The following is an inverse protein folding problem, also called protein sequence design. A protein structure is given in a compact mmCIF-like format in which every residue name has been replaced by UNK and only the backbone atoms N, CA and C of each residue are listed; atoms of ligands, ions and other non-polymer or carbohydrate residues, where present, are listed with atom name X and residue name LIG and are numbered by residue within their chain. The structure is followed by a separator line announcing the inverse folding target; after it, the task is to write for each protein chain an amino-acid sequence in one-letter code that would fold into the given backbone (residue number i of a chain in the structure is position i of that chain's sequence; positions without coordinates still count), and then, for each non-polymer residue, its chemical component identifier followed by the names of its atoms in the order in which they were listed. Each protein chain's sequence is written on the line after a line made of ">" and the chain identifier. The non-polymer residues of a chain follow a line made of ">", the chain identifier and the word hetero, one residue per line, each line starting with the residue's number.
data_IF_565908992583
#
_entry.id   IF_565908992583
#
_cell.length_a   1.000
_cell.length_b   1.000
_cell.length_c   1.000
_cell.angle_alpha   90.00
_cell.angle_beta   90.00
_cell.angle_gamma   90.00
#
_symmetry.space_group_name_H-M   'P 1'
#
loop_
_entity.id
_entity.type
_entity.pdbx_description
1 polymer ?
#
# COMPACT_ATOMS: atom_id res chain seq x y z
N UNK A 1 -20.69 -2.85 -15.79
CA UNK A 1 -21.41 -1.74 -16.10
C UNK A 1 -20.48 -0.67 -15.25
N UNK A 2 -19.97 0.58 -15.80
CA UNK A 2 -19.24 1.44 -14.88
C UNK A 2 -19.72 2.43 -13.77
N UNK A 3 -20.99 2.46 -13.85
CA UNK A 3 -21.99 2.96 -13.30
C UNK A 3 -21.90 2.04 -12.07
N UNK A 4 -22.05 1.18 -11.78
CA UNK A 4 -22.48 -0.13 -11.03
C UNK A 4 -21.02 0.37 -9.74
N UNK A 5 -19.83 -0.10 -10.56
CA UNK A 5 -18.42 0.25 -10.42
C UNK A 5 -18.55 1.68 -8.93
N UNK A 6 -18.52 2.27 -10.00
CA UNK A 6 -18.48 3.94 -9.26
C UNK A 6 -19.46 4.21 -7.88
N UNK A 7 -20.95 3.90 -8.26
CA UNK A 7 -21.56 3.47 -7.28
C UNK A 7 -21.68 2.66 -5.66
N UNK A 8 -20.58 1.71 -5.89
CA UNK A 8 -20.33 0.80 -5.42
C UNK A 8 -19.24 1.38 -4.50
N UNK A 9 -18.49 2.22 -5.36
CA UNK A 9 -17.20 2.90 -4.16
C UNK A 9 -17.34 3.74 -3.39
N UNK A 10 -18.55 4.83 -3.93
CA UNK A 10 -18.52 5.69 -3.63
C UNK A 10 -19.62 5.57 -2.31
N UNK A 11 -20.74 4.81 -2.14
CA UNK A 11 -21.51 4.17 -0.81
C UNK A 11 -20.73 3.77 -0.12
N UNK A 12 -19.47 3.11 -0.52
CA UNK A 12 -18.73 2.23 0.69
C UNK A 12 -17.68 3.34 1.48
N UNK A 13 -16.76 4.24 0.21
CA UNK A 13 -16.13 5.08 0.97
C UNK A 13 -16.82 6.34 1.28
N UNK A 14 -18.24 6.38 1.38
CA UNK A 14 -18.73 7.38 2.04
C UNK A 14 -19.70 7.16 3.24
N UNK A 15 -19.72 5.78 3.31
CA UNK A 15 -20.22 5.39 4.71
C UNK A 15 -18.65 5.40 5.94
N UNK A 16 -17.87 4.77 4.95
CA UNK A 16 -16.62 4.60 6.18
C UNK A 16 -16.29 6.22 6.75
N UNK A 17 -16.22 7.18 5.46
CA UNK A 17 -16.35 8.36 6.08
C UNK A 17 -16.98 9.08 7.12
N UNK A 18 -18.61 8.55 7.12
CA UNK A 18 -19.17 9.00 8.30
C UNK A 18 -18.83 8.48 9.31
N UNK A 19 -18.43 6.98 9.16
CA UNK A 19 -17.81 6.67 10.54
C UNK A 19 -16.45 6.98 10.91
N UNK A 20 -15.63 8.16 10.27
CA UNK A 20 -14.40 8.67 10.69
C UNK A 20 -12.97 7.98 10.53
N UNK A 21 -13.43 7.48 9.57
CA UNK A 21 -12.18 6.64 8.71
C UNK A 21 -11.55 7.68 7.61
N UNK A 22 -10.37 7.97 8.01
CA UNK A 22 -9.01 8.74 7.02
C UNK A 22 -8.86 8.33 5.96
N UNK A 23 -8.79 7.01 5.67
CA UNK A 23 -8.02 6.35 4.47
C UNK A 23 -8.75 4.76 4.29
N UNK A 24 -8.53 3.88 3.04
CA UNK A 24 -8.23 3.05 2.94
C UNK A 24 -7.20 2.16 2.29
N UNK A 25 -7.03 0.88 2.57
CA UNK A 25 -5.98 -0.33 2.21
C UNK A 25 -6.62 -0.84 1.25
N UNK A 26 -6.57 -0.89 -0.26
CA UNK A 26 -7.25 -1.85 -0.89
C UNK A 26 -6.30 -2.80 -1.59
N UNK A 27 -6.99 -4.30 -1.20
CA UNK A 27 -6.29 -5.58 -1.34
C UNK A 27 -6.85 -6.04 -2.25
N UNK A 28 -6.11 -6.86 -2.66
CA UNK A 28 -6.33 -7.99 -3.85
C UNK A 28 -6.83 -7.56 -5.22
N UNK A 29 -6.14 -6.20 -5.53
CA UNK A 29 -6.40 -5.55 -7.03
C UNK A 29 -6.09 -6.46 -8.34
N UNK A 30 -5.44 -6.93 -8.20
CA UNK A 30 -4.95 -7.92 -9.04
C UNK A 30 -6.09 -9.07 -9.80
N UNK A 31 -7.16 -9.52 -8.82
CA UNK A 31 -7.99 -10.41 -9.30
C UNK A 31 -8.52 -9.47 -10.37
N UNK A 32 -9.01 -8.38 -10.51
CA UNK A 32 -9.84 -7.58 -11.79
C UNK A 32 -8.91 -8.25 -12.94
N UNK A 33 -7.51 -8.44 -13.11
CA UNK A 33 -6.95 -8.90 -13.95
C UNK A 33 -7.05 -10.10 -14.08
N UNK A 34 -7.34 -11.05 -13.09
CA UNK A 34 -7.75 -12.85 -13.31
C UNK A 34 -8.58 -12.77 -13.64
N UNK A 35 -9.86 -11.66 -13.24
CA UNK A 35 -11.24 -12.35 -14.06
C UNK A 35 -11.88 -11.86 -15.20
N UNK A 36 -10.66 -11.30 -15.81
CA UNK A 36 -10.52 -10.49 -17.32
C UNK A 36 -9.95 -11.23 -18.25
N UNK A 37 -8.92 -12.63 -17.40
CA UNK A 37 -8.50 -13.57 -18.50
C UNK A 37 -9.35 -14.67 -18.61
N UNK A 38 -10.04 -15.48 -18.08
CA UNK A 38 -11.45 -16.23 -18.43
C UNK A 38 -12.27 -15.65 -19.11
N UNK A 39 -12.95 -14.50 -18.84
CA UNK A 39 -14.32 -13.28 -19.86
C UNK A 39 -13.71 -12.42 -20.80
N UNK A 40 -12.64 -12.29 -21.15
CA UNK A 40 -12.19 -10.95 -21.62
C UNK A 40 -12.09 -10.14 -21.03
N UNK A 41 -11.23 -8.86 -21.60
CA UNK A 41 -11.07 -7.48 -21.74
C UNK A 41 -10.53 -7.38 -19.95
N UNK A 42 -9.86 -7.97 -19.31
CA UNK A 42 -8.68 -7.48 -18.47
C UNK A 42 -8.48 -6.12 -18.03
N UNK A 43 -8.27 -5.74 -19.24
CA UNK A 43 -7.47 -4.18 -19.13
C UNK A 43 -8.33 -3.16 -19.20
N UNK A 44 -9.71 -3.65 -19.71
CA UNK A 44 -10.73 -2.88 -19.25
C UNK A 44 -11.70 -2.91 -18.47
N UNK A 45 -11.90 -3.97 -17.76
CA UNK A 45 -12.12 -4.31 -16.34
C UNK A 45 -11.46 -3.44 -14.75
N UNK A 46 -10.55 -4.23 -15.12
CA UNK A 46 -9.13 -3.11 -14.18
C UNK A 46 -8.97 -1.42 -14.22
N UNK A 47 -8.75 -1.04 -15.41
CA UNK A 47 -9.27 0.76 -15.70
C UNK A 47 -10.53 0.55 -15.24
N UNK A 48 -11.77 0.14 -15.30
CA UNK A 48 -12.83 0.84 -14.60
C UNK A 48 -13.22 0.45 -13.23
N UNK A 49 -12.37 -0.23 -12.42
CA UNK A 49 -12.25 -0.60 -11.34
C UNK A 49 -11.37 -0.40 -10.92
N UNK A 50 -10.45 0.85 -11.11
CA UNK A 50 -9.32 1.45 -10.65
C UNK A 50 -9.84 2.74 -10.78
N UNK A 51 -10.41 3.39 -11.60
CA UNK A 51 -11.10 4.63 -11.83
C UNK A 51 -11.87 4.84 -10.97
N UNK A 52 -12.69 4.03 -10.60
CA UNK A 52 -13.70 4.30 -10.07
C UNK A 52 -14.14 4.34 -8.44
N UNK A 53 -12.54 3.68 -8.03
CA UNK A 53 -11.88 3.24 -6.91
C UNK A 53 -11.05 4.88 -6.64
N UNK A 54 -10.17 5.17 -7.38
CA UNK A 54 -9.51 6.67 -7.20
C UNK A 54 -10.59 7.53 -7.11
N UNK A 55 -11.54 8.13 -8.01
CA UNK A 55 -12.32 9.00 -8.01
C UNK A 55 -13.46 8.77 -6.39
N UNK A 56 -13.49 7.65 -5.90
CA UNK A 56 -14.03 7.64 -4.52
C UNK A 56 -13.09 7.76 -3.79
N UNK A 57 -12.23 7.47 -3.66
CA UNK A 57 -10.90 7.76 -2.41
C UNK A 57 -11.04 9.79 -2.37
N UNK A 58 -10.97 10.07 -4.27
CA UNK A 58 -10.28 11.29 -4.00
C UNK A 58 -11.23 12.14 -3.73
N UNK A 59 -12.63 11.83 -3.57
CA UNK A 59 -13.75 12.88 -2.85
C UNK A 59 -14.33 12.41 -1.63
N UNK A 60 -14.00 11.08 -1.39
CA UNK A 60 -14.21 10.95 0.29
C UNK A 60 -13.50 11.08 1.39
N UNK A 61 -12.38 10.27 1.30
CA UNK A 61 -10.81 10.21 1.25
C UNK A 61 -9.95 10.82 1.69
N UNK A 62 -9.60 12.02 0.68
CA UNK A 62 -9.07 13.13 0.53
C UNK A 62 -7.57 11.94 -0.11
N UNK A 63 -8.33 11.52 -1.16
CA UNK A 63 -7.28 10.09 -1.82
C UNK A 63 -6.40 9.72 -0.61
N UNK A 64 -6.36 9.02 0.67
CA UNK A 64 -5.60 8.49 1.31
C UNK A 64 -6.27 6.80 1.01
N UNK A 65 -5.65 6.36 0.17
CA UNK A 65 -5.51 4.93 -0.41
C UNK A 65 -3.91 4.39 -0.67
N UNK A 66 -3.82 3.14 -0.18
CA UNK A 66 -3.14 2.46 -0.34
C UNK A 66 -3.27 1.01 -1.14
N UNK A 67 -2.84 0.71 -2.27
CA UNK A 67 -2.75 0.03 -3.34
C UNK A 67 -2.12 -1.44 -3.28
N UNK A 68 -2.65 -2.22 -2.47
CA UNK A 68 -2.05 -3.98 -2.50
C UNK A 68 -2.39 -4.80 -3.52
N UNK A 69 -1.20 -5.63 -3.43
CA UNK A 69 -1.96 -6.80 -4.59
C UNK A 69 -2.28 -6.49 -6.00
N UNK A 70 -1.22 -4.99 -6.32
CA UNK A 70 -1.49 -4.07 -7.53
C UNK A 70 -0.62 -3.75 -8.68
N UNK A 71 0.57 -4.82 -8.79
CA UNK A 71 1.11 -4.76 -9.66
C UNK A 71 0.93 -5.26 -11.14
N UNK A 72 -0.29 -5.84 -11.38
CA UNK A 72 0.19 -6.44 -12.62
C UNK A 72 -0.32 -5.11 -13.63
N UNK A 73 0.24 -5.55 -14.73
CA UNK A 73 0.44 -4.39 -15.97
C UNK A 73 -0.90 -3.77 -16.23
N UNK A 74 -1.88 -4.24 -15.91
CA UNK A 74 -3.22 -3.32 -16.08
C UNK A 74 -3.39 -2.43 -15.26
N UNK A 75 -3.35 -2.90 -13.79
CA UNK A 75 -3.68 -1.86 -12.94
C UNK A 75 -2.32 -0.59 -12.77
N UNK A 76 -0.96 -0.70 -12.87
CA UNK A 76 0.19 0.41 -13.20
C UNK A 76 -0.32 1.21 -14.18
N UNK A 77 -0.88 0.48 -15.65
CA UNK A 77 -1.25 1.50 -16.64
C UNK A 77 -2.62 1.91 -16.64
N UNK A 78 -3.56 2.13 -15.39
CA UNK A 78 -4.82 2.52 -15.19
C UNK A 78 -4.49 3.38 -13.92
N UNK A 79 -3.37 3.24 -13.17
CA UNK A 79 -3.29 4.51 -11.97
C UNK A 79 -3.13 5.83 -12.52
N UNK A 80 -3.87 6.71 -12.22
CA UNK A 80 -3.81 8.10 -12.11
C UNK A 80 -3.72 9.13 -11.10
N UNK A 81 -4.27 8.52 -9.81
CA UNK A 81 -4.01 9.31 -9.15
C UNK A 81 -3.86 8.56 -7.48
N UNK A 82 -3.80 7.06 -7.34
CA UNK A 82 -3.46 6.30 -6.24
C UNK A 82 -1.67 6.66 -5.65
N UNK A 83 -1.91 7.24 -4.93
CA UNK A 83 -0.26 7.53 -4.03
C UNK A 83 0.43 6.53 -3.94
N UNK A 84 -0.11 6.06 -3.30
CA UNK A 84 1.22 4.56 -2.28
C UNK A 84 0.73 2.83 -2.90
N UNK A 85 1.18 2.52 -3.39
CA UNK A 85 1.02 1.24 -3.76
C UNK A 85 1.99 0.08 -3.20
N UNK A 86 1.96 -0.85 -2.08
CA UNK A 86 2.58 -2.13 -1.54
C UNK A 86 3.43 -3.02 -2.43
N UNK A 87 4.52 -2.56 -2.89
CA UNK A 87 5.61 -3.05 -3.81
C UNK A 87 6.38 -4.49 -3.33
N UNK A 88 5.76 -5.14 -2.11
CA UNK A 88 6.30 -6.92 -2.08
C UNK A 88 5.08 -7.53 -1.84
N UNK A 89 5.84 -9.00 -1.70
CA UNK A 89 4.55 -9.63 -0.54
C UNK A 89 4.74 -9.01 0.71
N UNK A 90 3.74 -9.73 1.80
CA UNK A 90 3.68 -9.62 3.50
C UNK A 90 4.67 -9.55 3.84
N UNK A 91 5.31 -8.96 5.22
CA UNK A 91 6.59 -8.94 5.86
C UNK A 91 6.13 -10.52 6.63
N UNK A 92 6.50 -11.31 6.32
CA UNK A 92 6.69 -12.67 7.47
C UNK A 92 7.46 -12.93 9.01
N UNK A 93 6.78 -12.55 10.17
CA UNK A 93 7.27 -12.31 11.20
C UNK A 93 7.83 -13.54 11.09
N UNK A 94 7.35 -14.54 11.14
CA UNK A 94 7.77 -15.77 11.87
C UNK A 94 9.35 -16.47 10.71
N UNK A 95 9.73 -16.09 9.81
CA UNK A 95 10.16 -16.90 8.73
C UNK A 95 11.34 -15.91 8.61
N UNK A 96 12.47 -16.62 9.22
CA UNK A 96 13.96 -15.99 9.25
C UNK A 96 14.44 -15.31 7.87
N UNK A 97 14.10 -16.37 7.05
CA UNK A 97 14.82 -16.38 5.27
C UNK A 97 13.84 -15.11 4.56
N UNK A 98 12.54 -14.95 5.16
CA UNK A 98 11.83 -13.84 4.58
C UNK A 98 12.45 -12.47 4.69
N UNK A 99 13.25 -12.54 5.98
CA UNK A 99 13.37 -10.44 6.05
C UNK A 99 14.28 -10.20 4.71
N UNK A 100 15.28 -10.98 4.66
CA UNK A 100 16.58 -10.43 3.59
C UNK A 100 15.82 -10.08 2.06
N UNK A 101 15.46 -11.12 1.72
CA UNK A 101 14.45 -11.12 0.87
C UNK A 101 13.53 -10.29 0.76
N UNK A 102 12.40 -9.93 1.69
CA UNK A 102 11.28 -9.24 1.56
C UNK A 102 12.13 -7.59 1.10
N UNK A 103 13.29 -7.40 2.21
CA UNK A 103 14.11 -6.11 1.78
C UNK A 103 14.88 -6.14 0.19
N UNK A 104 15.05 -6.59 -0.33
CA UNK A 104 15.61 -7.02 -1.51
C UNK A 104 14.54 -7.20 -2.53
N UNK A 105 13.49 -7.21 -2.90
CA UNK A 105 12.11 -7.55 -3.57
C UNK A 105 11.65 -6.16 -3.25
N UNK A 106 11.32 -5.41 -2.29
CA UNK A 106 10.95 -4.05 -2.35
C UNK A 106 12.30 -2.38 -2.70
N UNK A 107 13.23 -3.42 -2.37
CA UNK A 107 14.35 -2.00 -3.03
C UNK A 107 14.48 -2.23 -4.88
N UNK A 108 14.43 -3.49 -5.47
CA UNK A 108 14.29 -4.12 -6.48
C UNK A 108 12.97 -3.41 -7.29
N UNK A 109 12.20 -3.64 -6.69
CA UNK A 109 10.59 -3.29 -7.46
C UNK A 109 10.41 -1.79 -7.07
N UNK A 110 11.35 -0.82 -6.13
CA UNK A 110 10.89 -0.16 -5.87
C UNK A 110 11.84 1.13 -7.39
N UNK A 111 12.63 0.50 -7.58
CA UNK A 111 13.27 0.89 -8.93
C UNK A 111 12.36 2.01 -10.05
N UNK A 112 10.96 0.74 -9.90
CA UNK A 112 10.35 1.18 -11.38
C UNK A 112 8.77 1.46 -10.60
N UNK A 113 8.67 1.10 -9.46
CA UNK A 113 7.76 1.67 -9.01
C UNK A 113 7.09 3.00 -8.03
N UNK A 114 8.66 3.48 -7.85
CA UNK A 114 9.04 5.03 -7.41
C UNK A 114 8.69 6.11 -8.72
N UNK A 115 8.64 5.33 -9.89
CA UNK A 115 8.23 6.46 -10.95
C UNK A 115 6.65 6.62 -11.05
N UNK A 116 6.14 5.90 -10.22
CA UNK A 116 4.68 5.69 -10.64
C UNK A 116 4.38 5.92 -9.51
N UNK A 117 4.33 5.84 -8.22
CA UNK A 117 3.33 5.51 -6.69
C UNK A 117 4.90 5.86 -5.77
N UNK A 118 4.36 5.85 -4.19
CA UNK A 118 5.42 5.66 -3.66
C UNK A 118 5.45 4.46 -2.89
N UNK A 119 5.91 3.70 -3.44
CA UNK A 119 6.42 2.37 -2.85
C UNK A 119 5.94 1.92 -0.85
N UNK A 120 5.13 1.31 -0.86
CA UNK A 120 5.12 0.82 0.39
C UNK A 120 5.44 -0.60 0.84
N UNK A 121 6.62 -0.11 2.00
CA UNK A 121 7.73 -1.83 1.84
C UNK A 121 6.60 -2.92 3.06
N UNK A 122 5.47 -2.82 2.96
CA UNK A 122 4.46 -3.31 4.21
C UNK A 122 5.49 -3.18 5.74
N UNK A 123 4.26 -3.01 6.74
CA UNK A 123 5.08 -2.93 7.97
C UNK A 123 5.99 -4.10 8.53
N UNK A 124 6.42 -3.78 9.72
CA UNK A 124 7.36 -4.26 10.17
C UNK A 124 7.08 -4.60 11.74
N UNK A 125 7.78 -5.44 12.71
CA UNK A 125 7.95 -5.19 13.68
C UNK A 125 9.05 -4.83 14.49
N UNK A 126 8.41 -3.49 15.26
CA UNK A 126 9.58 -3.17 16.04
C UNK A 126 10.07 -3.52 17.24
N UNK A 127 9.47 -4.56 17.99
CA UNK A 127 10.34 -5.48 18.45
C UNK A 127 10.62 -6.95 17.48
N UNK A 128 11.75 -7.16 17.25
CA UNK A 128 12.12 -8.51 16.45
C UNK A 128 13.53 -8.23 16.31
N UNK A 129 13.87 -9.54 15.94
CA UNK A 129 15.47 -9.50 15.57
C UNK A 129 16.06 -8.99 14.58
N UNK A 130 15.14 -8.76 13.59
CA UNK A 130 15.41 -7.84 12.36
C UNK A 130 15.19 -6.46 12.14
N UNK A 131 14.30 -5.73 13.33
CA UNK A 131 13.55 -4.35 13.41
C UNK A 131 14.72 -3.30 12.79
N UNK A 132 15.68 -3.31 13.47
CA UNK A 132 16.91 -2.75 12.99
C UNK A 132 17.35 -2.39 11.67
N UNK A 133 17.38 -3.54 11.29
CA UNK A 133 17.50 -4.35 9.49
C UNK A 133 16.12 -3.43 8.73
N UNK A 134 15.21 -3.46 9.23
CA UNK A 134 13.98 -3.19 8.73
C UNK A 134 13.44 -1.84 8.57
N UNK A 135 14.18 -0.73 10.14
CA UNK A 135 13.83 -0.19 10.32
C UNK A 135 14.98 0.97 8.98
N UNK A 136 16.23 0.94 9.57
CA UNK A 136 17.02 1.29 8.23
C UNK A 136 16.68 1.42 7.12
N UNK A 137 16.14 0.22 6.23
CA UNK A 137 16.00 0.01 5.33
C UNK A 137 15.04 1.05 4.93
N UNK A 138 13.87 1.33 5.48
CA UNK A 138 12.57 1.86 5.16
C UNK A 138 12.88 3.30 5.29
N UNK A 139 13.74 3.97 6.13
CA UNK A 139 14.45 5.30 6.47
C UNK A 139 15.69 5.17 5.54
N UNK A 140 16.48 4.66 4.59
CA UNK A 140 16.90 5.08 3.46
C UNK A 140 16.19 4.81 2.24
N UNK A 141 14.97 3.72 2.15
CA UNK A 141 14.51 3.66 1.35
C UNK A 141 13.25 4.74 0.76
N UNK A 142 12.72 5.63 1.99
CA UNK A 142 12.22 6.80 1.59
C UNK A 142 10.55 6.18 1.55
N UNK A 143 10.61 5.39 1.53
CA UNK A 143 8.83 4.99 2.22
C UNK A 143 8.01 5.18 3.32
N UNK A 144 6.91 4.65 3.20
CA UNK A 144 6.19 4.96 4.56
C UNK A 144 6.28 3.71 5.67
N UNK A 145 6.39 4.00 7.14
CA UNK A 145 6.80 3.49 7.98
C UNK A 145 5.34 2.98 8.98
N UNK A 146 5.15 1.82 8.63
CA UNK A 146 4.01 1.30 9.06
C UNK A 146 4.88 0.41 10.31
N UNK A 147 3.55 -0.08 12.00
CA UNK A 147 4.27 -1.12 12.22
C UNK A 147 2.88 -1.75 13.04
N UNK A 148 3.33 -3.40 12.94
CA UNK A 148 2.24 -4.44 13.16
C UNK A 148 2.29 -4.66 14.73
N UNK A 149 3.16 -4.18 15.43
CA UNK A 149 3.46 -4.97 16.52
C UNK A 149 2.01 -5.17 17.63
N UNK A 150 1.90 -6.25 18.49
CA UNK A 150 0.90 -6.05 19.27
C UNK A 150 0.77 -4.87 20.33
N UNK A 151 -0.38 -4.81 20.37
CA UNK A 151 -0.53 -3.53 21.68
C UNK A 151 0.23 -3.49 23.18
N UNK A 152 1.20 -2.24 23.00
CA UNK A 152 1.79 -2.00 24.17
C UNK A 152 3.25 -2.94 24.07
N UNK A 153 3.36 -3.58 22.94
CA UNK A 153 5.33 -4.15 22.71
C UNK A 153 5.17 -3.59 21.48
N UNK A 154 5.77 -2.31 21.65
CA UNK A 154 6.45 -1.41 20.77
C UNK A 154 8.08 -1.16 21.12
N UNK A 155 8.96 -1.04 20.30
CA UNK A 155 9.97 -0.72 20.75
C UNK A 155 10.42 0.98 20.20
N UNK A 156 9.63 1.77 21.23
CA UNK A 156 9.50 2.97 21.06
C UNK A 156 11.20 3.71 20.53
N UNK A 157 12.13 3.30 21.33
CA UNK A 157 13.91 3.43 21.22
C UNK A 157 13.83 3.33 19.83
N UNK A 158 13.72 2.19 19.26
CA UNK A 158 14.04 2.54 17.55
C UNK A 158 12.70 3.51 17.01
N UNK A 159 11.34 3.04 17.48
CA UNK A 159 10.40 4.14 16.82
C UNK A 159 11.44 5.10 16.74
N UNK A 160 11.90 6.38 17.53
CA UNK A 160 11.79 7.52 17.77
C UNK A 160 13.03 7.95 16.93
N UNK A 161 13.92 6.68 16.29
CA UNK A 161 15.07 6.99 15.16
C UNK A 161 14.73 7.28 13.73
N UNK A 162 13.10 6.67 13.61
CA UNK A 162 12.54 6.49 12.27
C UNK A 162 11.49 8.29 11.99
N UNK A 163 11.95 8.85 13.32
CA UNK A 163 11.08 10.23 13.07
C UNK A 163 11.26 11.59 13.75
N UNK A 164 11.48 12.56 13.47
CA UNK A 164 11.70 13.91 13.39
C UNK A 164 11.49 14.30 14.68
N UNK A 165 11.94 15.14 15.50
CA UNK A 165 11.45 15.75 17.05
C UNK A 165 9.94 16.18 17.16
N UNK A 166 9.72 16.47 15.66
CA UNK A 166 8.32 17.21 15.97
C UNK A 166 6.70 16.26 15.60
N UNK A 167 7.33 14.63 14.99
CA UNK A 167 6.87 13.55 14.79
C UNK A 167 6.31 13.56 13.30
N UNK A 168 7.24 14.03 12.44
CA UNK A 168 7.46 14.17 11.30
C UNK A 168 8.16 12.99 10.53
N UNK A 169 7.69 11.97 9.58
CA UNK A 169 9.31 11.02 9.30
C UNK A 169 9.91 11.82 8.05
N UNK A 170 10.86 12.23 7.76
CA UNK A 170 11.77 12.38 6.59
C UNK A 170 11.19 11.41 5.44
N UNK A 171 11.12 12.57 4.42
CA UNK A 171 10.59 11.92 2.93
C UNK A 171 11.59 12.37 2.09
N UNK A 172 11.91 11.79 1.32
CA UNK A 172 12.80 12.22 0.22
C UNK A 172 12.57 12.77 -1.07
#
# INVERSE_FOLDING_TARGET
>A
DRQKALHFYQNLHGYLTTCGIDGVKVDVQAAATTLGKSLGGGASITRKMVHSMEKSVSRNLNNNVIGCMAHPTENLYSFQSTPIARSSDDFYPNDDKAHQQHIVTNAFNSLFLGEIVIPDWDCFHSKHPYAELHSVARAVGGCPVYTSDRVGNHDFGLLRKLVLPDGTIYRA
#
